data_IF_750188014862
#
_entry.id   IF_750188014862
#
_cell.length_a   1.000
_cell.length_b   1.000
_cell.length_c   1.000
_cell.angle_alpha   90.00
_cell.angle_beta   90.00
_cell.angle_gamma   90.00
#
_symmetry.space_group_name_H-M   'P 1'
#
loop_
_entity.id
_entity.type
_entity.pdbx_description
1 polymer ?
#
# COMPACT_ATOMS: atom_id res chain seq x y z
N UNK A 1 -30.07 -4.47 35.32
CA UNK A 1 -29.63 -3.86 34.43
C UNK A 1 -28.16 -4.10 33.97
N UNK A 2 -28.33 -4.65 32.77
CA UNK A 2 -27.13 -5.51 32.11
C UNK A 2 -26.23 -4.60 31.82
N UNK A 3 -25.09 -3.76 32.14
CA UNK A 3 -23.74 -3.05 32.18
C UNK A 3 -22.78 -3.98 31.13
N UNK A 4 -23.19 -4.64 30.06
CA UNK A 4 -22.17 -4.89 28.85
C UNK A 4 -21.62 -3.90 28.46
N UNK A 5 -19.82 -3.70 29.03
CA UNK A 5 -19.20 -2.86 27.80
C UNK A 5 -19.41 -2.65 26.13
N UNK A 6 -19.71 -2.01 25.81
CA UNK A 6 -19.55 -2.11 24.21
C UNK A 6 -18.72 -2.63 23.77
N UNK A 7 -18.56 -3.75 22.97
CA UNK A 7 -17.42 -4.48 22.75
C UNK A 7 -16.50 -3.48 21.54
N UNK A 8 -14.91 -3.15 21.84
CA UNK A 8 -14.11 -2.77 21.37
C UNK A 8 -14.37 -2.42 19.97
N UNK A 9 -14.76 -1.51 19.06
CA UNK A 9 -14.95 -1.21 17.65
C UNK A 9 -14.07 -2.40 16.92
N UNK A 10 -13.93 -3.12 16.08
CA UNK A 10 -13.34 -4.26 15.37
C UNK A 10 -12.12 -2.99 15.02
N UNK A 11 -11.09 -3.26 15.43
CA UNK A 11 -10.26 -2.23 14.88
C UNK A 11 -10.24 -1.83 13.43
N UNK A 12 -10.90 -0.76 13.40
CA UNK A 12 -10.43 -0.42 12.00
C UNK A 12 -9.39 -0.46 11.49
N UNK A 13 -8.93 -0.57 10.56
CA UNK A 13 -7.67 -1.40 9.83
C UNK A 13 -6.98 0.40 9.46
N UNK A 14 -5.59 0.59 9.62
CA UNK A 14 -5.67 2.00 9.35
C UNK A 14 -5.78 1.94 8.15
N UNK A 15 -6.19 3.14 7.62
CA UNK A 15 -6.04 4.24 6.04
C UNK A 15 -5.40 4.90 5.55
N UNK A 16 -4.73 5.28 4.46
CA UNK A 16 -4.59 6.58 3.71
C UNK A 16 -4.94 7.18 2.95
N UNK A 17 -4.85 8.36 2.63
CA UNK A 17 -5.21 8.82 0.80
C UNK A 17 -4.41 8.56 -0.13
N UNK A 18 -4.66 7.88 -1.40
CA UNK A 18 -3.77 7.85 -2.37
C UNK A 18 -4.38 8.85 -3.37
N UNK A 19 -3.29 9.70 -3.31
CA UNK A 19 -3.52 10.72 -4.95
C UNK A 19 -3.51 9.59 -6.30
N UNK A 20 -4.00 9.55 -6.74
CA UNK A 20 -4.33 8.69 -8.46
C UNK A 20 -4.58 9.56 -9.47
N UNK A 21 -4.38 9.16 -10.45
CA UNK A 21 -4.82 10.33 -12.26
C UNK A 21 -5.00 9.35 -12.78
N UNK A 22 -6.76 8.69 -11.92
CA UNK A 22 -7.91 7.99 -12.87
C UNK A 22 -8.89 8.42 -14.31
N UNK A 23 -8.77 7.56 -14.73
CA UNK A 23 -9.80 8.59 -15.97
C UNK A 23 -11.09 9.02 -15.28
N UNK A 24 -11.55 8.43 -14.31
CA UNK A 24 -12.59 9.40 -13.85
C UNK A 24 -12.09 11.10 -13.44
N UNK A 25 -10.89 11.05 -13.62
CA UNK A 25 -9.91 12.78 -12.59
C UNK A 25 -9.20 12.28 -11.93
N UNK A 26 -8.44 13.52 -11.47
CA UNK A 26 -7.58 13.16 -10.21
C UNK A 26 -8.04 13.28 -9.17
N UNK A 27 -7.94 12.37 -7.80
CA UNK A 27 -8.78 12.17 -6.65
C UNK A 27 -7.98 11.71 -5.43
N UNK A 28 -8.20 11.84 -4.26
CA UNK A 28 -7.56 11.10 -3.06
C UNK A 28 -8.52 10.13 -3.02
N UNK A 29 -8.21 8.63 -2.91
CA UNK A 29 -8.85 7.50 -2.79
C UNK A 29 -8.52 7.13 -1.01
N UNK A 30 -9.23 7.09 -0.12
CA UNK A 30 -8.97 6.39 0.89
C UNK A 30 -8.81 4.82 0.75
N UNK A 31 -7.49 4.22 1.27
CA UNK A 31 -7.05 3.11 0.80
C UNK A 31 -6.83 1.98 2.06
N UNK A 32 -7.26 0.94 2.11
CA UNK A 32 -6.57 0.37 3.71
C UNK A 32 -5.38 -0.30 3.65
N UNK A 33 -4.42 0.22 5.05
CA UNK A 33 -3.25 -0.34 4.95
C UNK A 33 -3.38 -1.62 5.54
N UNK A 34 -2.99 -2.28 4.92
CA UNK A 34 -3.15 -3.93 5.03
C UNK A 34 -1.74 -4.36 6.03
N UNK A 35 -0.22 -3.95 5.59
CA UNK A 35 0.82 -4.43 6.31
C UNK A 35 1.96 -3.51 5.77
N UNK A 36 2.98 -4.31 6.55
CA UNK A 36 4.66 -3.96 5.70
C UNK A 36 5.21 -5.38 5.30
N UNK A 37 6.05 -5.32 4.39
CA UNK A 37 7.08 -6.18 4.09
C UNK A 37 8.26 -5.93 4.72
N UNK A 38 9.31 -7.01 5.04
CA UNK A 38 10.55 -6.17 5.33
C UNK A 38 11.48 -7.48 4.99
N UNK A 39 12.37 -7.51 4.21
CA UNK A 39 13.65 -8.18 3.64
C UNK A 39 14.32 -8.80 5.52
N UNK A 40 15.04 -9.55 5.25
CA UNK A 40 15.62 -10.16 6.56
C UNK A 40 16.70 -9.32 6.59
N UNK A 41 17.07 -8.63 6.07
CA UNK A 41 18.40 -7.35 6.36
C UNK A 41 18.12 -6.83 6.96
N UNK A 42 16.30 -6.30 6.64
CA UNK A 42 16.23 -4.69 7.19
C UNK A 42 16.12 -3.29 6.47
N UNK A 43 17.02 -3.85 5.43
CA UNK A 43 17.38 -2.56 4.39
C UNK A 43 16.34 -2.68 3.04
N UNK A 44 15.37 -3.14 2.93
CA UNK A 44 14.09 -3.24 2.27
C UNK A 44 12.69 -3.07 3.13
N UNK A 45 11.87 -1.82 2.15
CA UNK A 45 10.74 -1.92 3.76
C UNK A 45 9.88 -1.41 2.65
N UNK A 46 8.95 -2.40 2.32
CA UNK A 46 7.90 -1.81 1.72
C UNK A 46 6.08 -1.72 2.57
N UNK A 47 5.78 -0.77 1.64
CA UNK A 47 3.94 -1.00 2.59
C UNK A 47 2.90 -2.23 1.66
N UNK A 48 2.20 -2.53 2.40
CA UNK A 48 0.94 -3.25 1.62
C UNK A 48 -0.29 -2.28 1.91
N UNK A 49 -0.80 -1.90 0.66
CA UNK A 49 -2.00 -1.17 0.62
C UNK A 49 -3.06 -1.74 -0.61
N UNK A 50 -4.21 -2.05 0.30
CA UNK A 50 -5.39 -2.33 -0.90
C UNK A 50 -6.13 -1.23 -1.20
N UNK A 51 -6.13 -1.59 -3.00
CA UNK A 51 -7.06 -0.55 -3.55
C UNK A 51 -8.84 -1.29 -3.26
N UNK A 52 -9.38 -0.07 -2.83
CA UNK A 52 -10.38 -0.29 -2.84
C UNK A 52 -11.81 -0.82 -3.83
N UNK A 53 -11.16 0.27 -4.83
CA UNK A 53 -12.18 -0.07 -6.49
C UNK A 53 -11.69 -1.55 -6.87
N UNK A 54 -10.67 -2.14 -6.93
CA UNK A 54 -10.20 -3.60 -7.74
C UNK A 54 -10.20 -4.47 -6.42
N UNK A 55 -9.65 -4.08 -5.18
CA UNK A 55 -9.12 -5.02 -4.19
C UNK A 55 -8.40 -5.88 -4.40
N UNK A 56 -7.41 -5.08 -5.48
CA UNK A 56 -6.12 -5.56 -5.71
C UNK A 56 -4.84 -5.01 -4.02
N UNK A 57 -4.14 -5.81 -4.19
CA UNK A 57 -3.38 -5.64 -2.86
C UNK A 57 -1.70 -4.98 -3.20
N UNK A 58 -1.55 -3.77 -3.76
CA UNK A 58 -0.03 -3.43 -3.92
C UNK A 58 0.81 -3.51 -2.74
N UNK A 59 2.37 -3.87 -3.32
CA UNK A 59 3.36 -3.82 -2.50
C UNK A 59 3.90 -1.91 -3.08
N UNK A 60 4.01 -1.55 -2.14
CA UNK A 60 4.59 -0.16 -2.53
C UNK A 60 5.98 0.00 -1.72
N UNK A 61 6.68 0.71 -2.70
CA UNK A 61 8.42 1.18 -1.95
C UNK A 61 7.95 2.51 -1.37
N UNK A 62 8.41 3.39 -0.41
CA UNK A 62 8.27 4.68 -0.09
C UNK A 62 9.49 5.23 -0.33
N UNK A 63 9.14 6.40 -1.49
CA UNK A 63 9.90 7.98 -1.33
C UNK A 63 9.08 9.25 -0.30
N UNK A 64 10.18 8.89 0.82
CA UNK A 64 9.85 9.99 1.33
C UNK A 64 9.96 11.32 1.04
N UNK A 65 10.99 11.66 -0.03
CA UNK A 65 11.05 13.05 -0.55
C UNK A 65 10.35 13.60 -1.54
N UNK A 66 10.02 12.60 -2.06
CA UNK A 66 8.99 13.10 -2.85
C UNK A 66 7.31 12.83 -2.95
N UNK A 67 7.41 12.29 -1.48
CA UNK A 67 5.73 11.80 -0.50
C UNK A 67 5.26 10.59 -2.12
N UNK A 68 5.94 10.06 -2.63
CA UNK A 68 5.46 8.92 -3.41
C UNK A 68 5.68 7.30 -3.37
N UNK A 69 4.45 6.51 -3.50
CA UNK A 69 4.60 5.29 -3.33
C UNK A 69 4.71 4.88 -4.61
N UNK A 70 5.95 4.34 -4.99
CA UNK A 70 6.23 3.40 -6.10
C UNK A 70 5.72 1.99 -6.04
N UNK A 71 4.87 1.72 -6.73
CA UNK A 71 4.16 0.03 -6.59
C UNK A 71 5.11 -0.71 -7.30
N UNK A 72 5.67 -1.93 -6.73
CA UNK A 72 6.81 -2.77 -6.56
C UNK A 72 5.79 -4.21 -6.87
N UNK A 73 4.89 -4.05 -6.26
CA UNK A 73 4.10 -5.46 -6.67
C UNK A 73 3.34 -6.29 -5.88
N UNK A 74 2.27 -6.83 -6.61
CA UNK A 74 0.90 -7.04 -6.39
C UNK A 74 1.19 -8.47 -5.29
N UNK A 75 0.03 -8.53 -4.46
CA UNK A 75 0.11 -9.93 -2.91
C UNK A 75 -1.15 -10.20 -3.30
N UNK A 76 -0.79 -11.46 -3.07
CA UNK A 76 -2.24 -12.42 -3.03
C UNK A 76 -2.33 -12.75 -1.20
N UNK A 77 -1.31 -12.03 -0.53
CA UNK A 77 -1.73 -12.70 0.69
C UNK A 77 -2.90 -12.00 1.77
N UNK A 78 -3.48 -12.98 2.59
CA UNK A 78 -4.59 -12.63 3.37
C UNK A 78 -4.37 -11.32 4.38
N UNK A 79 -4.54 -10.43 4.51
CA UNK A 79 -4.56 -9.86 5.46
C UNK A 79 -4.42 -10.35 7.25
N UNK A 80 -4.77 -11.11 7.53
CA UNK A 80 -4.30 -12.04 8.52
C UNK A 80 -3.14 -12.40 8.82
N UNK A 81 -2.41 -12.27 7.41
CA UNK A 81 -0.89 -13.02 7.63
C UNK A 81 0.43 -11.98 7.68
N UNK A 82 -0.62 -10.75 8.01
CA UNK A 82 0.18 -9.29 8.57
C UNK A 82 0.11 -9.09 10.24
N UNK A 83 0.86 -10.39 10.51
CA UNK A 83 0.69 -10.22 12.04
C UNK A 83 2.46 -10.29 12.62
N UNK A 84 3.30 -10.33 12.29
CA UNK A 84 4.69 -10.28 12.05
C UNK A 84 5.66 -11.74 12.53
N UNK A 85 4.90 -12.81 12.10
CA UNK A 85 5.33 -13.88 12.28
C UNK A 85 5.16 -14.60 11.28
N UNK A 86 4.60 -14.18 10.13
CA UNK A 86 5.06 -15.18 8.72
C UNK A 86 6.12 -14.47 7.75
N UNK A 87 6.21 -14.95 7.16
CA UNK A 87 7.08 -14.65 5.99
C UNK A 87 6.95 -15.10 4.54
N UNK A 88 6.73 -14.88 3.41
CA UNK A 88 7.00 -14.98 2.21
C UNK A 88 8.19 -15.13 1.05
N UNK A 89 8.20 -16.10 0.07
CA UNK A 89 9.19 -15.75 -0.25
C UNK A 89 9.21 -14.52 -1.91
N UNK A 90 9.49 -13.88 -2.12
CA UNK A 90 9.36 -13.14 -3.69
C UNK A 90 11.03 -12.94 -4.39
N UNK A 91 11.10 -13.43 -5.31
CA UNK A 91 12.27 -13.64 -6.35
C UNK A 91 13.53 -14.06 -5.53
N UNK A 92 13.35 -15.12 -4.67
CA UNK A 92 14.09 -15.75 -3.65
C UNK A 92 14.63 -15.06 -2.54
N UNK A 93 14.20 -14.16 -2.31
CA UNK A 93 14.29 -13.48 -1.00
C UNK A 93 13.50 -13.26 -0.47
N UNK A 94 13.05 -13.72 0.83
CA UNK A 94 12.10 -13.84 2.12
C UNK A 94 11.88 -12.94 2.81
N UNK A 95 10.68 -12.17 2.72
CA UNK A 95 10.39 -10.78 3.29
C UNK A 95 8.97 -11.30 4.58
N UNK A 96 9.68 -10.65 5.59
CA UNK A 96 8.74 -10.86 6.67
C UNK A 96 7.31 -10.03 6.59
N UNK A 97 6.30 -10.43 6.95
CA UNK A 97 4.99 -9.74 6.91
C UNK A 97 4.89 -9.32 8.67
N UNK A 98 5.02 -7.72 8.62
CA UNK A 98 4.54 -6.94 9.82
C UNK A 98 3.34 -6.45 9.69
N UNK A 99 3.17 -5.59 10.65
CA UNK A 99 1.52 -5.58 10.87
C UNK A 99 0.99 -4.09 10.05
N UNK A 100 -0.53 -3.75 9.66
CA UNK A 100 -0.71 -2.32 9.55
C UNK A 100 -0.15 -1.20 10.38
N UNK A 101 0.36 -1.24 11.75
CA UNK A 101 0.81 -0.74 12.89
C UNK A 101 2.63 -0.24 12.46
N UNK A 102 2.88 -1.50 12.00
CA UNK A 102 4.34 -1.43 11.50
C UNK A 102 4.45 -0.47 9.99
N UNK A 103 4.00 -0.79 9.51
CA UNK A 103 3.79 0.13 8.23
C UNK A 103 3.22 2.00 8.37
N UNK A 104 2.40 2.21 9.23
CA UNK A 104 1.97 2.91 9.49
C UNK A 104 3.38 4.16 10.05
N UNK A 105 4.39 3.36 11.24
CA UNK A 105 5.42 3.87 11.35
C UNK A 105 6.33 4.36 10.29
N UNK A 106 6.75 3.23 9.34
CA UNK A 106 7.59 3.84 8.18
C UNK A 106 6.62 4.42 7.44
N UNK A 107 5.83 4.99 7.45
CA UNK A 107 4.72 6.12 6.54
C UNK A 107 5.15 7.65 7.79
N UNK A 108 5.41 7.93 8.42
CA UNK A 108 5.80 8.88 9.76
C UNK A 108 4.99 9.40 9.85
N UNK A 109 3.51 8.66 10.29
CA UNK A 109 2.45 9.42 10.38
C UNK A 109 1.85 9.98 8.95
N UNK A 110 2.21 10.06 8.29
CA UNK A 110 1.97 10.85 6.85
C UNK A 110 0.45 10.08 6.58
N UNK A 111 -0.85 10.45 6.24
CA UNK A 111 -1.75 10.09 5.73
C UNK A 111 -2.15 10.13 4.32
N UNK A 112 -1.47 10.97 3.31
CA UNK A 112 -1.34 11.33 2.24
C UNK A 112 -0.41 11.03 1.44
N UNK A 113 -0.79 10.07 0.62
CA UNK A 113 0.58 9.75 -0.31
C UNK A 113 0.16 9.97 -2.02
N UNK A 114 1.29 10.31 -3.10
CA UNK A 114 1.49 10.25 -4.79
C UNK A 114 1.52 9.06 -4.86
N UNK A 115 0.02 8.10 -5.60
CA UNK A 115 0.53 7.10 -6.10
C UNK A 115 1.22 6.90 -7.62
N UNK A 116 2.85 6.40 -7.58
CA UNK A 116 2.94 6.48 -8.67
C UNK A 116 2.56 6.07 -10.00
N UNK A 117 1.63 6.96 -11.36
CA UNK A 117 0.98 5.97 -12.14
C UNK A 117 1.71 4.95 -13.25
N UNK A 118 2.91 5.15 -13.84
CA UNK A 118 3.83 4.55 -14.13
C UNK A 118 4.10 2.88 -13.70
N UNK A 119 4.59 3.06 -12.36
CA UNK A 119 4.69 2.28 -11.68
C UNK A 119 3.76 1.10 -11.02
N UNK A 120 2.48 1.75 -11.21
CA UNK A 120 1.11 0.94 -10.53
C UNK A 120 0.95 0.00 -11.97
N UNK A 121 0.99 0.86 -13.49
CA UNK A 121 0.75 0.09 -14.79
C UNK A 121 1.77 -0.83 -14.76
N UNK A 122 3.34 -0.53 -14.91
CA UNK A 122 4.24 -1.42 -14.48
C UNK A 122 4.03 -2.81 -14.02
N UNK A 123 3.92 -2.90 -12.74
CA UNK A 123 3.85 -4.05 -12.18
C UNK A 123 1.89 -4.40 -12.70
N UNK A 124 1.25 -3.82 -12.96
CA UNK A 124 -0.05 -4.53 -13.30
C UNK A 124 0.05 -5.20 -15.08
N UNK A 125 0.94 -4.54 -15.93
CA UNK A 125 1.60 -5.39 -17.24
C UNK A 125 2.23 -6.81 -16.81
N UNK A 126 2.99 -6.68 -15.55
CA UNK A 126 4.20 -7.85 -15.10
C UNK A 126 2.92 -8.67 -14.83
N UNK A 127 1.86 -8.30 -13.91
CA UNK A 127 0.97 -9.27 -13.21
C UNK A 127 0.41 -10.11 -14.24
N UNK A 128 -0.15 -9.41 -15.31
CA UNK A 128 -0.79 -10.04 -16.43
C UNK A 128 0.16 -10.98 -17.38
N UNK A 129 1.59 -10.64 -17.48
CA UNK A 129 2.23 -11.31 -18.22
C UNK A 129 2.74 -12.68 -17.28
N UNK A 130 2.58 -12.42 -15.96
CA UNK A 130 3.15 -13.79 -15.10
C UNK A 130 2.31 -14.47 -14.36
N UNK A 131 2.96 -16.01 -13.92
CA UNK A 131 2.26 -16.77 -13.29
C UNK A 131 2.36 -16.90 -11.72
N UNK A 132 3.08 -15.90 -11.31
CA UNK A 132 3.80 -15.94 -10.44
C UNK A 132 3.92 -14.37 -9.30
N UNK A 133 3.86 -13.53 -8.32
CA UNK A 133 4.57 -12.49 -7.66
C UNK A 133 5.77 -12.23 -8.04
N UNK A 134 6.22 -11.08 -8.58
CA UNK A 134 7.80 -10.88 -8.98
C UNK A 134 7.87 -9.46 -8.74
N UNK A 135 9.01 -8.54 -8.17
CA UNK A 135 9.35 -7.10 -8.00
C UNK A 135 9.97 -6.70 -9.27
N UNK A 136 8.57 -6.07 -10.01
CA UNK A 136 8.93 -4.66 -11.13
C UNK A 136 10.26 -4.19 -10.79
N UNK A 137 10.83 -3.68 -11.88
CA UNK A 137 12.58 -2.95 -11.70
C UNK A 137 12.20 -2.20 -10.73
N UNK A 138 13.37 -1.73 -10.03
CA UNK A 138 13.55 -0.45 -9.49
C UNK A 138 13.44 0.85 -10.03
N UNK A 139 12.50 1.56 -9.85
CA UNK A 139 12.67 2.78 -10.45
C UNK A 139 12.70 2.88 -12.00
N UNK A 140 11.24 3.84 -12.43
CA UNK A 140 11.34 4.41 -13.78
C UNK A 140 11.52 5.99 -13.77
N UNK A 141 12.48 6.29 -14.53
CA UNK A 141 13.14 7.92 -14.12
C UNK A 141 12.00 8.43 -15.01
N UNK A 142 11.32 9.74 -14.52
CA UNK A 142 10.77 10.33 -15.19
C UNK A 142 10.51 11.75 -14.33
N UNK A 143 9.46 12.74 -14.74
CA UNK A 143 9.16 14.04 -14.28
C UNK A 143 7.86 13.01 -13.39
N UNK A 144 7.65 13.29 -11.79
CA UNK A 144 6.85 13.40 -10.99
C UNK A 144 5.99 14.05 -10.15
N UNK A 145 4.98 14.09 -10.08
CA UNK A 145 4.10 14.82 -9.04
C UNK A 145 4.96 14.91 -7.57
N UNK A 146 4.95 15.97 -7.28
CA UNK A 146 5.66 16.35 -5.88
C UNK A 146 4.95 16.42 -4.44
N UNK A 147 3.49 16.92 -5.03
CA UNK A 147 2.61 17.77 -4.23
C UNK A 147 0.92 17.29 -4.85
N UNK A 148 0.39 17.09 -4.04
CA UNK A 148 -1.36 16.64 -4.17
C UNK A 148 -1.24 18.28 -4.58
N UNK A 149 -2.38 18.78 -5.49
CA UNK A 149 -3.04 19.86 -6.12
C UNK A 149 -4.45 20.34 -4.82
N UNK A 150 -4.67 21.46 -4.68
CA UNK A 150 -5.35 21.81 -3.85
C UNK A 150 -6.56 21.32 -4.62
N UNK A 151 -7.90 21.22 -3.54
CA UNK A 151 -9.32 21.38 -4.18
C UNK A 151 -9.87 19.88 -4.98
N UNK A 152 -8.52 18.63 -5.03
CA UNK A 152 -8.89 17.46 -5.32
C UNK A 152 -10.05 16.54 -4.31
N UNK A 153 -11.20 16.08 -5.13
CA UNK A 153 -12.07 15.13 -4.39
C UNK A 153 -11.68 14.44 -3.62
N UNK A 154 -12.31 13.85 -2.58
CA UNK A 154 -11.67 12.74 -1.45
C UNK A 154 -12.82 11.55 -1.62
N UNK A 155 -12.36 10.80 -2.29
CA UNK A 155 -13.29 9.13 -1.64
C UNK A 155 -12.98 8.28 -0.74
N UNK A 156 -14.05 8.13 0.41
CA UNK A 156 -13.78 7.68 1.39
C UNK A 156 -14.43 5.95 1.01
N UNK A 157 -13.70 4.86 2.15
CA UNK A 157 -14.25 3.98 2.18
C UNK A 157 -15.74 4.11 2.33
N UNK A 158 -16.58 2.95 2.09
CA UNK A 158 -18.13 2.89 2.26
C UNK A 158 -17.81 2.47 3.83
N UNK A 159 -18.64 2.47 4.68
CA UNK A 159 -18.99 2.82 6.16
C UNK A 159 -19.75 1.87 6.59
#
# INVERSE_FOLDING_TARGET
>A
MDRTPPAPPAFARPTIFLYTEEQRGNQLVESQVIGMMSDVSGSDKLIVVQDPHSGLKFIYRIDHESSNLDAAALTEQEASLFDGKHAVQIDATSYRLGTADNAMKLLRGKTQWIQDKGAVLSVLLQNAAARKTRFAAVRIERDRLRKVPPGVPIERLPT
#
